data_IF_622323672036
#
_entry.id   IF_622323672036
#
_cell.length_a   1.000
_cell.length_b   1.000
_cell.length_c   1.000
_cell.angle_alpha   90.00
_cell.angle_beta   90.00
_cell.angle_gamma   90.00
#
_symmetry.space_group_name_H-M   'P 1'
#
loop_
_entity.id
_entity.type
_entity.pdbx_description
1 polymer ?
#
# COMPACT_ATOMS: atom_id res chain seq x y z
N UNK A 1 -19.81 -5.82 16.29
CA UNK A 1 -18.86 -6.14 15.66
C UNK A 1 -18.16 -5.43 14.17
N UNK A 2 -16.99 -5.33 13.64
CA UNK A 2 -16.58 -4.91 12.18
C UNK A 2 -15.54 -5.57 12.18
N UNK A 3 -14.66 -5.86 10.82
CA UNK A 3 -14.07 -6.62 10.31
C UNK A 3 -13.27 -5.27 9.32
N UNK A 4 -12.21 -4.96 9.55
CA UNK A 4 -11.79 -3.76 9.05
C UNK A 4 -10.18 -4.15 8.04
N UNK A 5 -10.12 -4.02 7.09
CA UNK A 5 -9.07 -4.77 6.41
C UNK A 5 -8.15 -3.19 6.09
N UNK A 6 -6.53 -2.87 6.49
CA UNK A 6 -5.67 -1.87 5.75
C UNK A 6 -4.64 -1.90 5.43
N UNK A 7 -4.01 -1.22 4.80
CA UNK A 7 -2.69 -1.32 4.53
C UNK A 7 -1.51 -0.31 5.61
N UNK A 8 -1.09 -0.32 6.26
CA UNK A 8 -0.61 0.23 7.41
C UNK A 8 0.74 0.25 6.81
N UNK A 9 1.45 1.54 7.60
CA UNK A 9 2.83 1.75 8.07
C UNK A 9 3.41 1.24 9.16
N UNK A 10 4.34 0.75 8.77
CA UNK A 10 4.93 0.44 10.35
C UNK A 10 5.52 1.43 11.37
N UNK A 11 4.97 1.63 13.07
CA UNK A 11 4.92 2.78 13.59
C UNK A 11 6.20 3.52 13.90
N UNK A 12 7.58 3.26 13.46
CA UNK A 12 8.44 3.99 14.15
C UNK A 12 8.52 4.71 12.60
N UNK A 13 8.14 4.70 11.51
CA UNK A 13 8.16 5.18 10.25
C UNK A 13 6.95 6.33 10.23
N UNK A 14 5.89 6.16 11.28
CA UNK A 14 5.21 7.26 11.17
C UNK A 14 4.98 8.29 10.67
N UNK A 15 5.90 8.58 11.66
CA UNK A 15 6.07 10.61 11.74
C UNK A 15 7.08 10.63 10.71
N UNK A 16 7.69 10.07 10.01
CA UNK A 16 9.10 10.43 8.84
C UNK A 16 7.64 10.35 7.81
N UNK A 17 7.12 9.33 7.62
CA UNK A 17 6.05 9.44 6.78
C UNK A 17 5.19 10.45 6.78
N UNK A 18 4.41 10.99 7.66
CA UNK A 18 3.52 12.17 7.65
C UNK A 18 4.36 13.26 7.50
N UNK A 19 5.49 13.56 8.06
CA UNK A 19 6.11 14.73 7.37
C UNK A 19 6.78 15.04 6.12
N UNK A 20 7.00 13.63 5.07
CA UNK A 20 7.09 13.40 4.08
C UNK A 20 6.18 13.53 2.61
N UNK A 21 6.80 13.72 1.37
CA UNK A 21 5.57 12.98 0.22
C UNK A 21 6.39 12.31 -0.68
N UNK A 22 5.86 10.77 -0.64
CA UNK A 22 6.36 10.06 -1.11
C UNK A 22 5.91 9.66 -2.58
N UNK A 23 6.53 9.22 -3.49
CA UNK A 23 5.32 8.24 -5.06
C UNK A 23 4.51 8.39 -5.27
N UNK A 24 3.91 7.09 -3.94
CA UNK A 24 2.07 7.32 -4.22
C UNK A 24 1.40 8.53 -3.40
N UNK A 25 1.73 9.12 -2.87
CA UNK A 25 1.21 10.49 -2.45
C UNK A 25 1.12 11.24 -3.65
N UNK A 26 2.42 10.85 -4.49
CA UNK A 26 2.26 12.67 -5.24
C UNK A 26 2.20 12.09 -6.66
N UNK A 27 2.18 11.03 -7.02
CA UNK A 27 1.68 10.48 -8.57
C UNK A 27 0.42 9.58 -8.79
N UNK A 28 -0.03 8.23 -7.30
CA UNK A 28 -0.97 7.66 -7.83
C UNK A 28 -2.14 8.27 -6.76
N UNK A 29 -2.08 7.79 -5.28
CA UNK A 29 -3.18 9.05 -4.99
C UNK A 29 -2.59 9.76 -3.84
N UNK A 30 -2.53 11.17 -4.98
CA UNK A 30 -2.62 12.30 -3.93
C UNK A 30 -3.46 12.88 -2.72
N UNK A 31 -3.05 12.97 -1.54
CA UNK A 31 -3.76 13.09 -0.52
C UNK A 31 -3.56 12.37 0.33
N UNK A 32 -3.24 11.34 -0.16
CA UNK A 32 -2.96 9.92 0.56
C UNK A 32 -2.48 9.62 1.82
N UNK A 33 -3.02 9.07 2.75
CA UNK A 33 -2.17 8.88 3.89
C UNK A 33 -2.25 7.16 4.68
N UNK A 34 -1.25 6.72 4.42
CA UNK A 34 -1.46 5.17 5.41
C UNK A 34 -1.53 5.27 6.75
N UNK A 35 -2.13 4.82 7.70
CA UNK A 35 -2.48 4.87 9.06
C UNK A 35 -1.13 3.96 9.34
N UNK A 36 -0.65 4.09 10.93
CA UNK A 36 0.09 2.75 11.53
C UNK A 36 -0.79 1.93 12.40
N UNK A 37 -0.49 0.98 13.19
CA UNK A 37 -1.48 -0.15 13.75
C UNK A 37 -1.52 0.70 14.80
N UNK A 38 -0.65 1.65 15.66
CA UNK A 38 -0.67 1.51 17.02
C UNK A 38 -1.74 3.17 17.18
N UNK A 39 -1.83 3.66 15.95
CA UNK A 39 -2.36 4.70 15.77
C UNK A 39 -3.43 4.22 15.30
N UNK A 40 -4.13 3.20 14.51
CA UNK A 40 -5.25 3.20 14.44
C UNK A 40 -6.10 2.43 15.68
N UNK A 41 -5.42 1.84 16.37
CA UNK A 41 -5.46 1.26 17.59
C UNK A 41 -5.95 2.28 18.69
N UNK A 42 -5.35 3.49 18.56
CA UNK A 42 -5.83 4.70 19.35
C UNK A 42 -6.36 5.25 19.18
N UNK A 43 -7.03 5.49 17.57
CA UNK A 43 -7.90 5.68 17.52
C UNK A 43 -9.67 5.62 17.62
N UNK A 44 -9.43 4.02 17.67
CA UNK A 44 -10.84 3.53 17.92
C UNK A 44 -10.99 3.30 19.28
N UNK A 45 -9.61 2.90 20.03
CA UNK A 45 -10.35 3.26 21.60
C UNK A 45 -10.85 4.79 22.04
N UNK A 46 -10.54 5.75 21.21
CA UNK A 46 -11.29 7.08 21.96
C UNK A 46 -13.23 7.09 21.44
N UNK A 47 -13.26 6.27 20.57
CA UNK A 47 -14.62 5.78 20.39
C UNK A 47 -15.12 4.51 20.72
N UNK A 48 -14.33 3.94 21.69
CA UNK A 48 -15.12 3.19 22.34
C UNK A 48 -14.82 1.90 22.15
N UNK A 49 -14.17 1.77 21.03
CA UNK A 49 -13.85 0.30 19.94
C UNK A 49 -12.81 -0.55 20.83
N UNK A 50 -12.45 -1.66 20.54
CA UNK A 50 -11.77 -2.45 21.27
C UNK A 50 -11.26 -3.41 19.88
N UNK A 51 -9.63 -3.26 19.54
CA UNK A 51 -9.69 -4.68 18.64
C UNK A 51 -9.23 -6.09 19.35
N UNK A 52 -10.31 -6.39 19.36
CA UNK A 52 -10.27 -8.42 19.58
C UNK A 52 -9.00 -8.62 19.07
N UNK A 53 -8.43 -8.65 17.63
CA UNK A 53 -7.71 -9.52 17.22
C UNK A 53 -6.82 -8.95 15.80
N UNK A 54 -6.05 -8.89 15.59
CA UNK A 54 -5.28 -8.70 14.21
C UNK A 54 -4.28 -9.53 13.55
N UNK A 55 -4.47 -9.69 12.19
CA UNK A 55 -4.27 -10.54 11.34
C UNK A 55 -3.48 -9.95 10.33
N UNK A 56 -2.18 -10.35 10.26
CA UNK A 56 -1.13 -9.65 9.12
C UNK A 56 -0.68 -10.77 8.14
N UNK A 57 -0.53 -10.05 6.98
CA UNK A 57 0.09 -10.79 5.79
C UNK A 57 0.49 -9.84 4.59
N UNK A 58 1.32 -9.20 4.93
CA UNK A 58 2.10 -7.92 4.57
C UNK A 58 2.86 -8.68 3.31
N UNK A 59 3.80 -10.21 3.89
CA UNK A 59 4.53 -11.01 3.33
C UNK A 59 4.12 -11.48 2.07
N UNK A 60 2.70 -11.84 2.04
CA UNK A 60 1.69 -12.33 1.19
C UNK A 60 0.86 -11.73 -0.02
N UNK A 61 1.08 -10.27 0.93
CA UNK A 61 0.96 -9.79 -0.20
C UNK A 61 1.77 -8.71 -1.11
N UNK A 62 3.11 -8.89 -0.52
CA UNK A 62 4.61 -8.54 -1.33
C UNK A 62 4.66 -9.91 -2.85
N UNK A 63 3.84 -10.75 -2.53
CA UNK A 63 4.00 -11.79 -3.31
C UNK A 63 2.99 -11.56 -4.51
N UNK A 64 1.99 -11.22 -3.59
CA UNK A 64 0.72 -10.52 -4.71
C UNK A 64 1.25 -9.82 -5.29
N UNK A 65 1.33 -8.58 -5.51
CA UNK A 65 2.25 -7.68 -5.80
C UNK A 65 3.32 -8.00 -6.90
N UNK A 66 4.49 -8.43 -6.63
CA UNK A 66 5.23 -9.41 -7.80
C UNK A 66 4.11 -9.85 -9.17
N UNK A 67 3.37 -10.86 -8.75
CA UNK A 67 2.41 -11.35 -9.80
C UNK A 67 1.48 -10.29 -10.32
N UNK A 68 1.14 -9.46 -9.98
CA UNK A 68 0.43 -8.07 -10.51
C UNK A 68 1.36 -7.42 -11.96
N UNK A 69 2.54 -7.18 -11.03
CA UNK A 69 3.86 -6.54 -11.76
C UNK A 69 3.85 -7.18 -12.66
N UNK A 70 4.31 -8.35 -12.96
CA UNK A 70 4.35 -9.20 -14.03
C UNK A 70 3.53 -9.83 -15.01
N UNK A 71 2.46 -9.76 -14.16
CA UNK A 71 0.99 -10.22 -14.77
C UNK A 71 0.39 -8.34 -16.07
N UNK A 72 0.78 -7.36 -15.62
CA UNK A 72 0.77 -5.74 -15.93
C UNK A 72 1.53 -5.86 -17.02
N UNK A 73 2.79 -6.49 -16.98
CA UNK A 73 3.60 -6.12 -17.84
C UNK A 73 3.78 -7.13 -19.17
N UNK A 74 2.99 -8.24 -18.76
CA UNK A 74 3.16 -9.39 -19.85
C UNK A 74 1.83 -8.84 -20.59
N UNK A 75 1.12 -7.97 -20.29
CA UNK A 75 -0.45 -7.07 -20.94
C UNK A 75 -0.18 -5.99 -21.65
N UNK A 76 1.25 -5.49 -21.48
CA UNK A 76 1.40 -4.18 -22.03
C UNK A 76 0.66 -3.65 -23.07
N UNK A 77 1.38 -4.71 -24.26
CA UNK A 77 0.47 -4.47 -25.41
C UNK A 77 -0.96 -3.56 -25.64
N UNK A 78 -1.74 -4.59 -24.60
CA UNK A 78 -3.27 -4.36 -24.60
C UNK A 78 -3.99 -3.42 -23.83
N UNK A 79 -2.64 -3.15 -22.25
CA UNK A 79 -2.81 -1.63 -22.21
C UNK A 79 -2.45 -0.58 -23.30
N UNK A 80 -1.76 -0.71 -23.96
CA UNK A 80 -1.48 0.27 -24.59
C UNK A 80 -3.10 0.76 -25.73
N UNK A 81 -3.58 -0.37 -26.18
CA UNK A 81 -4.46 -0.59 -27.26
C UNK A 81 -5.67 0.26 -26.92
N UNK A 82 -5.78 0.32 -25.10
CA UNK A 82 -6.65 1.34 -24.21
C UNK A 82 -6.55 2.69 -24.33
N UNK A 83 -5.54 3.24 -24.79
CA UNK A 83 -4.80 4.23 -24.85
C UNK A 83 -3.96 5.07 -24.13
N UNK A 84 -3.62 4.15 -22.95
CA UNK A 84 -2.09 4.20 -22.45
C UNK A 84 -1.10 4.49 -22.70
N UNK A 85 -0.37 5.47 -22.99
CA UNK A 85 0.76 5.57 -23.12
C UNK A 85 2.23 5.65 -22.52
N UNK A 86 3.25 5.61 -22.96
CA UNK A 86 4.55 4.98 -22.06
C UNK A 86 4.68 5.35 -20.73
N UNK A 87 4.59 6.98 -20.70
CA UNK A 87 4.52 7.03 -19.30
C UNK A 87 4.25 6.44 -17.99
N UNK A 88 2.36 6.42 -18.15
CA UNK A 88 1.60 5.42 -17.64
C UNK A 88 2.17 4.35 -17.09
N UNK A 89 2.35 3.28 -18.03
CA UNK A 89 3.20 2.01 -17.97
C UNK A 89 4.16 1.71 -17.31
N UNK A 90 5.31 2.83 -17.46
CA UNK A 90 6.05 2.90 -16.42
C UNK A 90 5.94 3.06 -14.92
N UNK A 91 4.73 4.59 -14.79
CA UNK A 91 4.13 4.90 -13.69
C UNK A 91 3.93 3.46 -12.92
N UNK A 92 3.00 2.77 -13.66
CA UNK A 92 2.24 1.72 -12.85
C UNK A 92 3.21 0.39 -12.56
N UNK A 93 4.30 0.52 -13.42
CA UNK A 93 5.15 -0.70 -13.61
C UNK A 93 6.01 -0.42 -11.88
N UNK A 94 6.70 0.89 -11.80
CA UNK A 94 7.05 1.02 -10.95
C UNK A 94 6.28 1.44 -9.69
N UNK A 95 4.99 1.80 -9.68
CA UNK A 95 4.39 1.52 -8.46
C UNK A 95 4.23 -0.16 -8.00
N UNK A 96 4.06 -0.70 -8.61
CA UNK A 96 3.81 -2.13 -8.06
C UNK A 96 5.03 -2.74 -7.46
N UNK A 97 6.42 -2.34 -8.34
CA UNK A 97 7.58 -2.95 -7.83
C UNK A 97 7.96 -1.94 -6.12
N UNK A 98 7.36 -0.53 -6.19
CA UNK A 98 7.40 0.04 -5.30
C UNK A 98 6.76 -0.28 -3.86
N UNK A 99 5.40 -1.26 -4.08
CA UNK A 99 4.80 -1.74 -3.02
C UNK A 99 4.80 -2.98 -2.51
N UNK A 100 5.77 -3.72 -3.74
CA UNK A 100 5.84 -4.94 -3.60
C UNK A 100 7.69 -4.90 -2.33
N UNK A 101 8.39 -3.63 -2.67
CA UNK A 101 9.34 -3.88 -1.89
C UNK A 101 9.25 -3.66 -0.75
N UNK A 102 8.08 -2.25 -0.10
CA UNK A 102 7.69 -2.05 0.62
C UNK A 102 7.30 -2.62 1.77
N UNK A 103 6.25 -4.07 1.02
CA UNK A 103 6.01 -5.09 2.15
C UNK A 103 7.01 -6.10 1.44
N UNK A 104 7.63 -6.07 1.35
CA UNK A 104 9.41 -7.28 1.83
C UNK A 104 10.08 -6.86 2.48
N UNK A 105 10.36 -5.58 2.71
CA UNK A 105 11.23 -5.07 3.68
C UNK A 105 10.35 -4.63 5.13
N UNK A 106 9.04 -5.28 5.03
CA UNK A 106 8.27 -4.92 6.31
C UNK A 106 8.07 -3.83 6.57
N UNK A 107 8.29 -2.66 6.00
CA UNK A 107 8.00 -1.28 5.89
C UNK A 107 6.48 -0.96 5.71
N UNK A 108 5.50 -1.37 5.31
CA UNK A 108 4.77 -1.62 5.25
C UNK A 108 3.54 -2.81 5.27
N UNK A 109 2.36 -3.05 6.26
CA UNK A 109 1.39 -4.18 6.04
C UNK A 109 0.43 -4.49 5.77
N UNK A 110 -0.27 -5.42 5.46
CA UNK A 110 -1.86 -5.69 5.57
C UNK A 110 -2.39 -6.33 6.90
N UNK A 111 -3.36 -5.78 7.43
CA UNK A 111 -3.81 -5.94 8.49
C UNK A 111 -5.45 -5.86 8.40
#
# INVERSE_FOLDING_TARGET
RACIQSITIRDDLFERYVRGTDFIQQYIFPGGLLPSVGMFEAEAAKHGLVVERTLRFGADYAETLRRWRERFMGEEARVRKLGFDTRFVRIWEFYLAYCEAAFAAGNTDVV
#
